data_IF_956954064422
#
_entry.id   IF_956954064422
#
_cell.length_a   1.000
_cell.length_b   1.000
_cell.length_c   1.000
_cell.angle_alpha   90.00
_cell.angle_beta   90.00
_cell.angle_gamma   90.00
#
_symmetry.space_group_name_H-M   'P 1'
#
loop_
_entity.id
_entity.type
_entity.pdbx_description
1 polymer ?
#
# COMPACT_ATOMS: atom_id res chain seq x y z
N UNK A 1 -52.26 9.23 0.62
CA UNK A 1 -51.00 9.36 -0.27
C UNK A 1 -49.81 10.25 0.59
N UNK A 2 -49.00 10.31 1.55
CA UNK A 2 -47.97 11.31 1.99
C UNK A 2 -46.88 10.40 1.53
N UNK A 3 -46.12 11.62 0.62
CA UNK A 3 -44.51 10.96 0.03
C UNK A 3 -43.30 10.88 1.33
N UNK A 4 -42.36 10.36 1.21
CA UNK A 4 -41.48 10.39 1.93
C UNK A 4 -40.66 12.12 2.06
N UNK A 5 -40.42 12.50 3.08
CA UNK A 5 -39.79 13.72 3.63
C UNK A 5 -38.20 13.23 3.25
N UNK A 6 -38.13 14.09 1.97
CA UNK A 6 -36.57 13.96 1.66
C UNK A 6 -35.58 14.70 3.08
N UNK A 7 -34.87 14.18 4.15
CA UNK A 7 -34.17 14.59 5.48
C UNK A 7 -32.81 14.42 4.75
N UNK A 8 -32.72 15.77 3.97
CA UNK A 8 -30.97 16.22 3.87
C UNK A 8 -30.53 16.56 5.10
N UNK A 9 -29.79 15.69 5.70
CA UNK A 9 -29.34 15.56 6.62
C UNK A 9 -28.35 16.84 6.35
N UNK A 10 -28.31 17.74 7.67
CA UNK A 10 -27.57 18.87 7.56
C UNK A 10 -26.16 18.78 7.59
N UNK A 11 -25.52 18.90 7.17
CA UNK A 11 -24.17 18.59 6.83
C UNK A 11 -23.41 20.11 8.05
N UNK A 12 -22.91 19.29 9.39
CA UNK A 12 -22.64 19.96 10.27
C UNK A 12 -21.06 20.10 9.74
N UNK A 13 -20.86 21.37 9.17
CA UNK A 13 -19.08 21.93 9.03
C UNK A 13 -18.62 22.05 10.34
N UNK A 14 -17.96 21.04 10.65
CA UNK A 14 -17.24 20.40 11.76
C UNK A 14 -16.24 21.37 11.60
N UNK A 15 -16.08 22.55 12.57
CA UNK A 15 -14.62 23.95 12.00
C UNK A 15 -13.51 23.12 12.15
N UNK A 16 -12.68 23.30 11.01
CA UNK A 16 -11.41 22.80 10.40
C UNK A 16 -10.70 22.48 11.63
N UNK A 17 -10.49 21.78 11.83
CA UNK A 17 -9.21 21.84 13.27
C UNK A 17 -7.94 21.86 12.86
N UNK A 18 -7.95 23.33 13.54
CA UNK A 18 -6.66 23.75 12.91
C UNK A 18 -5.07 23.16 13.34
N UNK A 19 -4.59 23.03 12.71
CA UNK A 19 -3.16 21.84 12.70
C UNK A 19 -2.58 22.10 13.78
N UNK A 20 -1.72 21.19 14.88
CA UNK A 20 -0.97 21.61 15.89
C UNK A 20 0.32 22.04 15.70
N UNK A 21 1.05 22.15 14.23
CA UNK A 21 1.93 22.38 13.54
C UNK A 21 1.80 23.50 12.56
N UNK A 22 2.39 24.44 12.36
CA UNK A 22 3.09 24.98 10.65
C UNK A 22 3.45 24.18 10.19
N UNK A 23 3.03 24.42 8.69
CA UNK A 23 3.54 23.74 7.40
C UNK A 23 4.67 24.84 7.03
N UNK A 24 5.28 24.02 6.01
CA UNK A 24 6.36 24.61 5.70
C UNK A 24 6.25 25.76 4.30
N UNK A 25 6.96 26.91 4.01
CA UNK A 25 6.33 27.61 3.20
C UNK A 25 6.53 27.61 1.82
N UNK A 26 5.46 27.76 0.59
CA UNK A 26 5.83 27.60 -0.82
C UNK A 26 5.40 28.61 -1.07
N UNK A 27 6.47 28.83 -2.68
CA UNK A 27 6.03 29.93 -3.59
C UNK A 27 5.00 30.13 -4.31
N UNK A 28 4.53 30.69 -4.67
CA UNK A 28 3.21 30.47 -6.01
C UNK A 28 3.61 29.39 -6.91
N UNK A 29 4.72 29.50 -7.56
CA UNK A 29 5.70 28.82 -8.55
C UNK A 29 5.40 27.24 -8.24
N UNK A 30 6.30 26.78 -6.48
CA UNK A 30 5.42 25.21 -6.32
C UNK A 30 4.14 25.05 -6.18
N UNK A 31 3.26 25.88 -5.54
CA UNK A 31 1.56 25.32 -6.01
C UNK A 31 0.82 25.47 -7.34
N UNK A 32 1.56 26.19 -8.10
CA UNK A 32 1.51 25.89 -9.70
C UNK A 32 1.73 24.91 -10.50
N UNK A 33 3.03 24.15 -9.73
CA UNK A 33 3.30 23.10 -10.29
C UNK A 33 2.73 22.22 -9.52
N UNK A 34 2.26 21.91 -8.22
CA UNK A 34 1.62 20.96 -6.95
C UNK A 34 0.16 21.03 -8.06
N UNK A 35 -0.42 21.80 -8.21
CA UNK A 35 -1.95 21.78 -8.87
C UNK A 35 -1.74 21.22 -10.64
N UNK A 36 -0.32 21.44 -11.40
CA UNK A 36 -0.69 20.83 -12.82
C UNK A 36 -0.60 19.34 -12.72
N UNK A 37 0.33 18.64 -11.53
CA UNK A 37 0.77 17.18 -11.18
C UNK A 37 -0.46 16.69 -10.57
N UNK A 38 -1.16 17.35 -9.91
CA UNK A 38 -2.33 16.66 -9.18
C UNK A 38 -3.38 16.40 -10.76
N UNK A 39 -3.56 17.49 -11.07
CA UNK A 39 -4.57 17.08 -12.17
C UNK A 39 -3.76 16.18 -13.62
N UNK A 40 -2.73 16.14 -13.78
CA UNK A 40 -2.21 14.87 -14.59
C UNK A 40 -2.43 13.97 -13.79
N UNK A 41 -2.50 13.82 -12.69
CA UNK A 41 -2.35 12.30 -11.87
C UNK A 41 -3.72 11.59 -11.88
N UNK A 42 -4.93 13.08 -11.31
CA UNK A 42 -6.65 12.70 -11.35
C UNK A 42 -6.97 12.13 -12.73
N UNK A 43 -6.61 12.77 -13.86
CA UNK A 43 -6.53 12.30 -14.95
C UNK A 43 -6.44 11.08 -15.12
N UNK A 44 -5.14 10.87 -15.09
CA UNK A 44 -3.91 9.27 -15.53
C UNK A 44 -5.02 8.04 -14.46
N UNK A 45 -5.60 8.80 -13.23
CA UNK A 45 -6.41 7.27 -12.20
C UNK A 45 -7.39 8.14 -11.62
N UNK A 46 -8.43 8.46 -12.43
CA UNK A 46 -9.92 8.87 -11.71
C UNK A 46 -10.76 7.74 -10.99
N UNK A 47 -9.91 6.62 -11.14
CA UNK A 47 -10.76 5.15 -10.30
C UNK A 47 -10.11 5.40 -8.58
N UNK A 48 -8.69 6.11 -8.75
CA UNK A 48 -7.94 5.75 -7.24
C UNK A 48 -8.71 5.82 -6.25
N UNK A 49 -8.47 4.93 -5.20
CA UNK A 49 -9.27 4.85 -4.66
C UNK A 49 -8.37 3.76 -3.24
N UNK A 50 -8.92 3.65 -2.31
CA UNK A 50 -8.30 2.92 -1.16
C UNK A 50 -8.71 1.30 -1.49
N UNK A 51 -7.45 0.68 -1.72
CA UNK A 51 -7.60 -0.71 -1.98
C UNK A 51 -7.69 -1.71 -1.33
N UNK A 52 -7.45 -1.34 0.15
CA UNK A 52 -8.50 -2.28 1.48
C UNK A 52 -10.04 -2.53 0.59
N UNK A 53 -10.91 -3.81 1.04
CA UNK A 53 -11.95 -3.55 0.95
C UNK A 53 -12.55 -3.39 2.95
N UNK A 54 -13.35 -2.83 2.67
CA UNK A 54 -14.72 -2.84 3.79
C UNK A 54 -16.06 -2.14 3.61
N UNK A 55 -16.83 -2.31 4.30
CA UNK A 55 -18.41 -1.85 4.22
C UNK A 55 -18.83 -0.83 5.86
N UNK A 56 -18.09 -0.89 6.68
CA UNK A 56 -18.04 -0.13 7.77
C UNK A 56 -16.49 0.61 8.70
N UNK A 57 -16.57 1.71 9.59
CA UNK A 57 -15.48 2.24 9.92
C UNK A 57 -14.35 0.96 10.63
N UNK A 58 -14.65 0.48 11.18
CA UNK A 58 -14.12 -1.13 12.31
C UNK A 58 -13.64 -1.69 11.53
N UNK A 59 -14.27 -2.30 10.52
CA UNK A 59 -13.46 -2.93 9.27
C UNK A 59 -12.35 -2.33 8.25
N UNK A 60 -12.78 -1.37 8.04
CA UNK A 60 -11.62 -0.31 7.38
C UNK A 60 -10.30 -0.32 8.43
N UNK A 61 -10.47 0.29 9.74
CA UNK A 61 -9.50 0.56 10.99
C UNK A 61 -8.89 -0.90 11.52
N UNK A 62 -9.67 -2.04 11.18
CA UNK A 62 -9.08 -3.67 11.33
C UNK A 62 -8.18 -3.81 9.88
N UNK A 63 -8.25 -3.86 8.97
CA UNK A 63 -8.13 -4.12 8.04
C UNK A 63 -6.79 -3.07 7.29
N UNK A 64 -6.57 -1.95 8.17
CA UNK A 64 -5.55 -1.27 7.89
C UNK A 64 -4.73 -1.47 8.96
N UNK A 65 -4.81 -1.88 10.10
CA UNK A 65 -4.25 -2.21 11.06
C UNK A 65 -3.51 -3.73 10.23
N UNK A 66 -4.46 -4.50 9.82
CA UNK A 66 -4.03 -5.57 9.09
C UNK A 66 -3.12 -5.40 8.09
N UNK A 67 -3.26 -4.33 7.42
CA UNK A 67 -1.87 -3.88 6.04
C UNK A 67 -0.46 -3.58 7.17
N UNK A 68 -0.25 -3.65 7.86
CA UNK A 68 0.90 -3.26 8.37
C UNK A 68 2.13 -4.30 7.71
N UNK A 69 2.98 -3.99 7.23
CA UNK A 69 4.11 -4.99 6.61
C UNK A 69 3.23 -6.37 5.76
N UNK A 70 2.15 -6.14 5.23
CA UNK A 70 0.81 -7.05 4.63
C UNK A 70 0.97 -5.94 3.37
N UNK A 71 0.82 -6.94 2.23
CA UNK A 71 -0.43 -6.36 0.97
C UNK A 71 -1.63 -5.91 1.01
N UNK A 72 -2.11 -5.23 0.65
CA UNK A 72 -3.53 -5.02 0.11
C UNK A 72 -4.59 -6.06 -0.13
N UNK A 73 -3.77 -7.16 -1.22
CA UNK A 73 -4.47 -8.37 -1.72
C UNK A 73 -4.49 -9.29 -0.88
N UNK A 74 -3.86 -9.96 0.55
CA UNK A 74 -3.45 -10.67 1.30
C UNK A 74 -4.65 -9.76 2.32
N UNK A 75 -4.82 -8.86 2.58
CA UNK A 75 -5.86 -8.77 3.76
C UNK A 75 -6.68 -8.78 3.25
N UNK A 76 -6.84 -8.51 1.92
CA UNK A 76 -8.24 -8.87 1.04
C UNK A 76 -9.25 -9.98 1.46
N UNK A 77 -7.97 -10.63 1.11
CA UNK A 77 -8.04 -12.68 1.01
C UNK A 77 -8.87 -12.78 2.36
N UNK A 78 -8.08 -11.86 3.12
CA UNK A 78 -8.03 -12.97 4.75
C UNK A 78 -9.37 -12.22 5.58
N UNK A 79 -9.65 -10.84 5.19
CA UNK A 79 -10.83 -10.28 5.97
C UNK A 79 -12.41 -10.75 5.69
N UNK A 80 -12.19 -11.08 4.66
CA UNK A 80 -14.18 -12.12 4.42
C UNK A 80 -14.58 -12.88 5.45
N UNK A 81 -13.91 -14.02 5.53
CA UNK A 81 -14.21 -14.67 6.70
C UNK A 81 -14.03 -13.98 8.40
N UNK A 82 -13.26 -12.95 8.32
CA UNK A 82 -13.04 -12.43 9.52
C UNK A 82 -14.26 -11.56 10.10
N UNK A 83 -14.73 -11.09 8.73
CA UNK A 83 -15.43 -10.40 9.20
C UNK A 83 -17.29 -11.02 9.04
N UNK A 84 -16.88 -12.13 8.36
CA UNK A 84 -18.64 -12.84 8.81
C UNK A 84 -18.61 -13.32 9.86
N UNK A 85 -17.46 -13.93 10.63
CA UNK A 85 -17.42 -14.32 12.00
C UNK A 85 -17.29 -13.32 13.06
N UNK A 86 -17.01 -12.33 13.08
CA UNK A 86 -16.92 -10.95 14.23
C UNK A 86 -17.50 -9.46 13.00
N UNK A 87 -18.92 -9.62 13.25
CA UNK A 87 -19.87 -8.78 12.52
C UNK A 87 -19.60 -7.49 12.94
N UNK A 88 -19.09 -6.82 14.72
CA UNK A 88 -19.45 -5.63 14.80
C UNK A 88 -17.85 -5.45 15.94
N UNK A 89 -17.77 -4.06 16.72
CA UNK A 89 -16.76 -4.16 17.40
C UNK A 89 -16.85 -4.85 18.90
N UNK A 90 -18.84 -5.37 18.77
CA UNK A 90 -18.69 -6.23 20.61
C UNK A 90 -18.45 -7.30 20.20
N UNK A 91 -18.47 -7.87 19.04
CA UNK A 91 -18.18 -9.74 18.61
C UNK A 91 -16.68 -9.25 18.59
N UNK A 92 -15.49 -8.70 18.62
CA UNK A 92 -14.50 -8.57 18.87
C UNK A 92 -13.93 -8.21 20.13
N UNK A 93 -14.54 -7.61 20.85
CA UNK A 93 -13.68 -7.38 21.99
C UNK A 93 -14.16 -8.68 22.83
N UNK A 94 -15.78 -9.18 22.66
CA UNK A 94 -15.87 -10.39 23.68
C UNK A 94 -15.19 -11.60 22.72
N UNK A 95 -14.45 -11.56 21.89
CA UNK A 95 -13.30 -12.79 21.49
C UNK A 95 -12.27 -12.30 22.03
N UNK A 96 -11.25 -13.73 22.50
CA UNK A 96 -9.93 -13.43 22.72
C UNK A 96 -9.11 -13.69 21.51
N UNK A 97 -7.82 -13.04 21.84
CA UNK A 97 -7.12 -12.74 20.54
C UNK A 97 -6.55 -14.04 20.05
N UNK A 98 -6.62 -15.42 20.21
CA UNK A 98 -6.52 -17.27 19.93
C UNK A 98 -7.60 -17.23 19.16
N UNK A 99 -8.79 -16.34 19.20
CA UNK A 99 -9.76 -17.16 18.49
C UNK A 99 -10.30 -16.01 16.94
N UNK A 100 -9.34 -14.81 17.15
CA UNK A 100 -9.31 -13.98 16.01
C UNK A 100 -7.96 -14.95 14.84
N UNK A 101 -6.81 -14.99 16.04
CA UNK A 101 -5.53 -15.68 15.37
C UNK A 101 -5.60 -16.95 13.85
N UNK A 102 -6.68 -18.04 14.07
CA UNK A 102 -6.94 -18.34 13.09
C UNK A 102 -7.25 -17.72 11.50
N UNK A 103 -8.02 -16.46 11.57
CA UNK A 103 -8.57 -15.67 10.19
C UNK A 103 -7.52 -14.95 9.71
N UNK A 104 -6.05 -14.65 10.51
CA UNK A 104 -5.30 -13.79 10.09
C UNK A 104 -4.08 -14.25 10.66
N UNK A 105 -4.05 -15.71 10.26
CA UNK A 105 -2.84 -16.94 10.19
C UNK A 105 -2.00 -16.01 9.18
N UNK A 106 -2.49 -15.83 7.89
CA UNK A 106 -1.27 -16.13 6.47
C UNK A 106 -1.16 -14.99 6.60
N UNK A 107 -1.16 -13.47 7.30
CA UNK A 107 -0.49 -12.51 7.52
C UNK A 107 0.55 -12.60 8.34
N UNK A 108 1.70 -11.76 8.18
CA UNK A 108 2.76 -11.46 9.01
C UNK A 108 2.78 -10.89 10.48
N UNK A 109 3.20 -11.22 11.38
CA UNK A 109 2.81 -10.93 12.70
C UNK A 109 1.73 -10.77 13.69
N UNK A 110 0.69 -12.06 12.80
CA UNK A 110 -0.52 -12.25 12.99
C UNK A 110 -0.81 -12.28 14.38
N UNK A 111 -0.22 -12.52 15.32
CA UNK A 111 -0.33 -13.14 16.90
C UNK A 111 -0.63 -11.22 17.82
N UNK A 112 0.69 -10.64 16.97
CA UNK A 112 0.33 -8.95 17.57
C UNK A 112 -1.13 -8.16 16.75
N UNK A 113 -0.94 -8.37 15.50
CA UNK A 113 -2.49 -7.75 14.69
C UNK A 113 -3.66 -8.11 15.40
N UNK A 114 -3.29 -9.43 15.88
CA UNK A 114 -5.04 -10.10 16.64
C UNK A 114 -5.38 -9.44 17.57
N UNK A 115 -4.02 -9.33 18.28
CA UNK A 115 -3.66 -8.32 19.50
C UNK A 115 -4.47 -7.30 19.75
N UNK A 116 -3.92 -6.44 18.80
CA UNK A 116 -4.31 -5.21 18.20
C UNK A 116 -5.67 -5.02 18.25
N UNK A 117 -6.16 -5.96 17.45
CA UNK A 117 -7.79 -6.03 16.94
C UNK A 117 -8.71 -6.08 18.43
N UNK A 118 -8.20 -6.67 18.47
CA UNK A 118 -9.00 -7.28 20.21
C UNK A 118 -9.00 -5.76 20.76
N UNK A 119 -7.61 -5.64 21.58
CA UNK A 119 -7.33 -4.38 22.08
C UNK A 119 -8.41 -3.21 21.85
N UNK A 120 -8.07 -3.31 20.62
CA UNK A 120 -8.60 -2.03 19.66
C UNK A 120 -10.19 -1.71 19.98
N UNK A 121 -10.96 -3.02 19.40
CA UNK A 121 -11.85 -2.92 19.43
C UNK A 121 -12.88 -2.94 21.10
N UNK A 122 -12.09 -3.30 21.92
CA UNK A 122 -12.52 -3.37 23.29
C UNK A 122 -12.28 -1.83 23.78
N UNK A 123 -11.42 -1.13 23.55
CA UNK A 123 -11.37 0.56 24.01
C UNK A 123 -12.13 1.07 23.16
N UNK A 124 -12.55 0.76 21.82
CA UNK A 124 -13.50 1.47 21.13
C UNK A 124 -15.32 0.89 21.37
N UNK A 125 -15.55 -0.10 22.27
CA UNK A 125 -16.87 -0.50 22.93
C UNK A 125 -16.66 0.00 24.60
N UNK A 126 -15.82 0.27 25.24
CA UNK A 126 -15.64 0.87 26.06
C UNK A 126 -15.69 2.43 26.62
N UNK A 127 -15.29 2.78 25.53
CA UNK A 127 -14.78 4.26 25.65
C UNK A 127 -15.46 4.97 24.85
N UNK A 128 -15.78 4.28 23.71
CA UNK A 128 -17.04 5.26 22.91
C UNK A 128 -18.11 4.69 22.23
N UNK A 129 -18.74 3.56 22.90
CA UNK A 129 -19.69 2.96 22.77
C UNK A 129 -20.08 2.40 21.83
N UNK A 130 -18.84 1.36 21.37
CA UNK A 130 -18.92 0.87 19.58
C UNK A 130 -18.66 1.44 18.67
N UNK A 131 -18.53 3.25 18.24
CA UNK A 131 -18.40 3.23 17.24
C UNK A 131 -16.80 3.72 17.21
N UNK A 132 -16.19 3.82 15.85
CA UNK A 132 -14.95 4.08 15.85
C UNK A 132 -15.08 5.58 16.29
N UNK A 133 -13.79 6.35 16.89
CA UNK A 133 -13.76 7.89 16.68
C UNK A 133 -13.53 8.30 15.23
N UNK A 134 -13.86 9.94 15.56
CA UNK A 134 -13.50 10.71 14.18
C UNK A 134 -12.95 11.52 14.79
N UNK A 135 -11.80 11.25 15.55
CA UNK A 135 -10.77 12.36 15.70
C UNK A 135 -9.59 11.44 15.83
N UNK A 136 -8.16 12.40 15.47
CA UNK A 136 -6.79 11.88 15.33
C UNK A 136 -6.44 11.71 16.57
N UNK A 137 -6.54 11.95 17.63
CA UNK A 137 -5.91 11.98 19.14
C UNK A 137 -6.56 10.70 19.42
N UNK A 138 -8.22 10.36 19.49
CA UNK A 138 -8.73 9.33 19.72
C UNK A 138 -8.51 7.99 19.36
N UNK A 139 -8.42 8.19 17.64
CA UNK A 139 -7.83 7.19 17.25
C UNK A 139 -5.98 6.47 17.42
N UNK A 140 -5.32 7.96 17.44
CA UNK A 140 -3.95 7.42 17.97
C UNK A 140 -3.81 6.72 19.66
N UNK A 141 -5.10 6.93 20.32
CA UNK A 141 -5.43 6.09 21.40
C UNK A 141 -5.40 4.58 21.81
N UNK A 142 -5.16 4.12 20.20
CA UNK A 142 -5.90 3.04 20.21
C UNK A 142 -4.77 2.27 19.73
N UNK A 143 -4.51 0.89 20.47
CA UNK A 143 -3.32 0.03 19.94
C UNK A 143 -3.65 -0.41 18.43
N UNK A 144 -2.04 -0.36 18.07
CA UNK A 144 -2.03 -0.96 16.81
C UNK A 144 -1.98 0.30 15.82
N UNK A 145 -2.66 1.78 16.29
CA UNK A 145 -3.14 2.85 15.36
C UNK A 145 -1.89 3.48 15.45
N UNK A 146 -1.17 4.08 14.27
CA UNK A 146 -0.20 5.07 14.33
C UNK A 146 -0.39 5.74 13.27
N UNK A 147 -0.37 7.39 12.92
CA UNK A 147 -0.59 8.34 12.32
C UNK A 147 -1.48 8.00 11.03
N UNK A 148 -0.36 7.03 10.10
CA UNK A 148 -1.27 6.62 9.41
C UNK A 148 -2.08 5.76 8.88
N UNK A 149 -2.63 5.19 10.04
CA UNK A 149 -3.28 4.22 10.01
C UNK A 149 -4.98 5.03 10.73
N UNK A 150 -4.84 5.94 11.09
CA UNK A 150 -5.69 6.90 11.63
C UNK A 150 -5.48 8.12 10.22
N UNK A 151 -5.00 8.61 9.59
CA UNK A 151 -5.15 9.17 8.21
C UNK A 151 -6.56 8.37 7.48
N UNK A 152 -5.89 7.23 7.16
CA UNK A 152 -6.59 6.16 6.82
C UNK A 152 -7.88 6.38 6.82
N UNK A 153 -8.51 5.43 8.39
CA UNK A 153 -9.64 5.90 8.38
C UNK A 153 -10.22 7.18 8.43
N UNK A 154 -9.56 8.29 8.75
CA UNK A 154 -10.44 9.56 9.25
C UNK A 154 -10.65 9.91 7.36
N UNK A 155 -10.12 9.87 6.25
CA UNK A 155 -9.82 10.30 5.15
C UNK A 155 -10.72 9.49 4.35
N UNK A 156 -10.81 8.49 4.77
CA UNK A 156 -11.27 7.56 3.80
C UNK A 156 -13.03 6.50 4.12
N UNK A 157 -13.35 7.07 5.10
CA UNK A 157 -14.57 6.69 6.19
C UNK A 157 -15.44 8.25 6.50
N UNK A 158 -14.60 8.80 7.54
CA UNK A 158 -15.27 9.95 7.95
C UNK A 158 -14.95 11.25 6.50
N UNK A 159 -13.94 10.96 6.00
CA UNK A 159 -13.66 12.16 4.58
C UNK A 159 -13.49 13.76 5.58
N UNK A 160 -12.63 13.28 6.75
CA UNK A 160 -11.69 14.34 7.36
C UNK A 160 -10.30 13.79 7.00
N UNK A 161 -9.94 15.42 6.21
CA UNK A 161 -8.60 15.42 5.83
C UNK A 161 -7.55 15.93 7.11
N UNK A 162 -7.31 15.48 7.61
CA UNK A 162 -5.84 15.71 9.42
C UNK A 162 -4.88 16.06 9.04
N UNK A 163 -4.40 14.93 7.55
CA UNK A 163 -2.97 14.91 6.77
C UNK A 163 -2.89 13.79 5.71
N UNK A 164 -1.54 14.10 4.97
CA UNK A 164 -1.60 13.38 3.88
C UNK A 164 -0.91 11.99 4.79
N UNK A 165 -1.51 11.09 4.08
CA UNK A 165 -1.25 9.70 4.38
C UNK A 165 0.23 9.02 3.61
N UNK A 166 1.42 9.16 3.90
CA UNK A 166 2.40 8.88 3.16
C UNK A 166 3.09 7.25 3.34
N UNK A 167 2.96 6.65 2.76
CA UNK A 167 3.25 5.44 2.79
C UNK A 167 4.90 5.26 1.71
N UNK A 168 5.22 4.15 1.18
CA UNK A 168 6.19 3.77 0.19
C UNK A 168 6.40 4.65 -1.00
N UNK A 169 5.00 4.51 -1.33
CA UNK A 169 4.98 4.91 -2.70
C UNK A 169 4.76 6.40 -2.99
N UNK A 170 4.17 7.05 -1.60
CA UNK A 170 4.02 8.52 -1.90
C UNK A 170 5.65 9.47 -1.66
N UNK A 171 6.45 8.67 -0.39
CA UNK A 171 7.84 8.82 -0.28
C UNK A 171 8.36 9.49 -1.52
N UNK A 172 8.80 8.38 -2.12
CA UNK A 172 9.44 7.60 -3.04
C UNK A 172 9.14 8.94 -4.20
N UNK A 173 7.77 8.90 -4.57
CA UNK A 173 7.32 10.00 -6.14
C UNK A 173 6.98 11.55 -5.27
N UNK A 174 7.02 11.64 -4.24
CA UNK A 174 6.72 12.94 -3.70
C UNK A 174 8.92 13.31 -4.01
N UNK A 175 9.66 12.37 -3.80
CA UNK A 175 11.15 12.53 -4.46
C UNK A 175 11.48 12.80 -5.79
N UNK A 176 10.70 11.72 -6.46
CA UNK A 176 10.68 11.95 -7.66
C UNK A 176 10.54 13.05 -8.51
N UNK A 177 9.25 13.15 -8.05
CA UNK A 177 8.93 14.35 -8.73
C UNK A 177 9.67 16.10 -7.93
N UNK A 178 10.43 15.74 -6.89
CA UNK A 178 10.99 17.30 -7.04
C UNK A 178 10.25 17.88 -5.67
N UNK A 179 9.33 17.30 -4.93
CA UNK A 179 8.56 18.24 -4.20
C UNK A 179 9.00 18.23 -2.85
N UNK A 180 10.30 17.27 -2.62
CA UNK A 180 10.45 17.24 -1.09
C UNK A 180 12.00 16.70 -1.71
N UNK A 181 13.08 17.34 -0.44
CA UNK A 181 14.52 17.00 -0.78
C UNK A 181 14.58 14.83 -0.62
N UNK A 182 15.61 14.76 -1.24
CA UNK A 182 16.10 12.95 -1.39
C UNK A 182 16.38 12.55 0.16
N UNK A 183 16.69 13.55 1.16
CA UNK A 183 16.65 12.89 2.97
C UNK A 183 15.47 13.30 3.61
N UNK A 184 14.64 13.57 2.78
CA UNK A 184 13.38 14.15 3.74
C UNK A 184 12.50 13.23 4.46
N UNK A 185 12.23 13.56 5.91
CA UNK A 185 11.30 12.69 6.74
C UNK A 185 10.28 12.36 6.18
N UNK A 186 9.44 11.54 6.77
CA UNK A 186 8.11 11.35 6.49
C UNK A 186 7.13 12.31 6.69
N UNK A 187 7.46 12.94 7.94
CA UNK A 187 7.20 14.13 8.61
C UNK A 187 6.98 15.42 7.97
N UNK A 188 8.22 15.11 7.33
CA UNK A 188 8.40 16.71 6.77
C UNK A 188 7.64 16.76 5.07
N UNK A 189 7.43 15.41 4.42
CA UNK A 189 6.86 14.80 3.26
C UNK A 189 5.87 15.34 3.43
N UNK A 190 5.27 14.90 4.82
CA UNK A 190 3.32 14.98 4.87
C UNK A 190 3.65 16.45 4.90
N UNK A 191 4.17 17.37 6.03
CA UNK A 191 3.97 18.54 5.72
C UNK A 191 4.02 19.53 5.00
N UNK A 192 4.90 19.26 3.77
CA UNK A 192 5.36 19.86 2.72
C UNK A 192 4.34 19.63 1.34
N UNK A 193 3.68 18.15 1.38
CA UNK A 193 2.41 17.84 0.82
C UNK A 193 1.54 18.68 0.80
N UNK A 194 0.97 19.14 2.25
CA UNK A 194 -0.13 19.49 2.52
C UNK A 194 -0.20 21.21 2.83
N UNK A 195 1.07 21.58 2.35
CA UNK A 195 1.56 23.23 2.70
C UNK A 195 1.18 23.17 0.85
N UNK A 196 1.56 22.30 -0.37
CA UNK A 196 1.55 22.13 -1.56
C UNK A 196 0.11 22.09 -2.12
N UNK A 197 -0.79 20.99 -1.42
CA UNK A 197 -2.16 21.21 -2.20
C UNK A 197 -3.15 21.74 -1.05
N UNK A 198 -4.53 21.75 -1.33
CA UNK A 198 -5.79 22.01 -0.69
C UNK A 198 -5.74 21.11 0.46
N UNK A 199 -6.44 21.58 1.40
CA UNK A 199 -6.67 20.16 2.47
C UNK A 199 -7.51 19.63 2.02
N UNK A 200 -8.65 19.72 0.59
CA UNK A 200 -9.77 18.71 0.52
C UNK A 200 -9.10 18.16 -0.85
N UNK A 201 -8.09 18.27 -0.71
CA UNK A 201 -7.16 16.79 -1.91
C UNK A 201 -6.39 16.12 -1.21
N UNK A 202 -6.40 16.11 0.30
CA UNK A 202 -4.90 15.36 1.03
C UNK A 202 -5.15 13.89 0.76
N UNK A 203 -6.70 13.49 1.12
CA UNK A 203 -6.78 12.09 0.86
C UNK A 203 -6.58 11.17 -0.43
N UNK A 204 -7.24 12.23 -1.37
CA UNK A 204 -7.14 11.74 -3.12
C UNK A 204 -6.04 11.67 -3.33
N UNK A 205 -4.73 12.95 -2.91
CA UNK A 205 -3.73 12.42 -3.23
C UNK A 205 -2.53 11.61 -2.77
N UNK A 206 -2.77 11.25 -1.98
CA UNK A 206 -2.21 10.03 -1.65
C UNK A 206 -3.07 8.64 -2.26
N UNK A 207 -3.84 8.54 -2.98
CA UNK A 207 -4.45 7.05 -3.86
C UNK A 207 -3.90 7.36 -5.26
N UNK A 208 -3.50 9.06 -5.61
CA UNK A 208 -3.69 9.19 -6.86
C UNK A 208 -2.00 8.67 -6.99
N UNK A 209 -0.82 9.28 -6.23
CA UNK A 209 0.39 8.63 -5.86
C UNK A 209 0.67 7.45 -5.79
N UNK A 210 -0.14 6.71 -4.54
CA UNK A 210 0.27 5.53 -4.49
C UNK A 210 -0.18 4.83 -6.21
N UNK A 211 -1.50 4.74 -6.77
CA UNK A 211 -1.88 4.42 -8.22
C UNK A 211 -0.80 4.33 -8.86
N UNK A 212 -0.19 5.42 -9.08
CA UNK A 212 0.75 6.11 -10.62
C UNK A 212 2.22 5.04 -9.89
N UNK A 213 2.22 4.93 -8.74
CA UNK A 213 3.72 4.31 -7.93
C UNK A 213 3.95 2.88 -8.10
N UNK A 214 2.10 2.67 -8.19
CA UNK A 214 2.05 0.74 -8.43
C UNK A 214 1.91 0.45 -9.90
N UNK A 215 1.70 1.69 -10.39
CA UNK A 215 1.63 1.14 -11.95
C UNK A 215 2.78 1.64 -13.03
N UNK A 216 2.46 2.85 -13.17
CA UNK A 216 3.79 3.72 -13.74
C UNK A 216 4.87 4.12 -13.36
N UNK A 217 5.04 4.43 -11.89
CA UNK A 217 6.60 4.36 -11.43
C UNK A 217 6.76 3.86 -10.22
N UNK A 218 7.14 2.57 -10.80
CA UNK A 218 7.49 1.31 -9.61
C UNK A 218 8.82 1.82 -8.97
N UNK A 219 9.38 0.89 -8.07
CA UNK A 219 10.49 0.90 -7.15
C UNK A 219 11.85 0.64 -8.07
N UNK A 220 11.22 -0.64 -8.98
CA UNK A 220 12.41 -1.33 -9.41
C UNK A 220 12.06 -1.12 -10.94
N UNK A 221 11.29 0.54 -11.42
CA UNK A 221 11.73 0.04 -12.83
C UNK A 221 12.83 0.68 -13.98
N UNK A 222 13.65 -0.02 -14.76
CA UNK A 222 14.01 0.83 -15.27
C UNK A 222 14.50 1.43 -16.02
N UNK A 223 13.10 1.73 -17.13
CA UNK A 223 12.86 3.08 -17.61
C UNK A 223 11.93 4.08 -17.34
N UNK A 224 11.26 4.88 -17.26
CA UNK A 224 9.64 6.00 -16.53
C UNK A 224 9.33 6.22 -18.60
N UNK A 225 8.52 5.65 -18.50
CA UNK A 225 8.41 5.78 -19.59
C UNK A 225 6.63 7.12 -19.73
N UNK A 226 6.33 7.36 -18.49
CA UNK A 226 4.91 7.71 -18.18
C UNK A 226 5.47 9.31 -18.62
N UNK A 227 4.26 9.32 -18.95
CA UNK A 227 4.20 11.27 -19.33
C UNK A 227 4.14 12.15 -18.23
N UNK A 228 4.05 11.42 -17.18
CA UNK A 228 3.56 12.45 -15.88
C UNK A 228 4.80 12.35 -15.54
N UNK A 229 5.63 11.17 -15.38
CA UNK A 229 7.47 11.39 -14.77
C UNK A 229 8.19 11.94 -15.72
N UNK A 230 8.03 11.78 -16.90
CA UNK A 230 8.71 13.07 -17.97
C UNK A 230 8.26 14.03 -17.83
N UNK A 231 7.29 14.54 -17.51
CA UNK A 231 7.18 16.11 -17.35
C UNK A 231 7.12 16.54 -15.84
N UNK A 232 7.48 15.87 -14.87
CA UNK A 232 7.01 16.17 -13.26
C UNK A 232 8.36 15.67 -12.45
N UNK A 233 9.65 14.32 -13.41
CA UNK A 233 9.99 13.61 -12.96
C UNK A 233 11.45 14.24 -12.67
N UNK A 234 11.85 15.26 -12.46
CA UNK A 234 13.05 16.14 -12.41
C UNK A 234 14.42 15.32 -11.41
N UNK A 235 13.91 14.79 -10.33
CA UNK A 235 14.68 14.09 -9.58
C UNK A 235 14.45 12.51 -9.52
N UNK A 236 14.13 11.88 -10.80
CA UNK A 236 13.61 10.65 -11.03
C UNK A 236 15.21 10.16 -11.54
N UNK A 237 15.89 9.12 -10.71
CA UNK A 237 17.11 8.34 -11.33
C UNK A 237 16.85 8.16 -12.92
N UNK A 238 15.59 7.30 -12.90
CA UNK A 238 15.42 6.44 -14.10
C UNK A 238 14.71 7.40 -15.33
N UNK A 239 14.56 8.13 -15.26
CA UNK A 239 14.50 9.13 -16.35
C UNK A 239 15.32 9.31 -17.22
N UNK A 240 15.07 9.09 -18.57
CA UNK A 240 15.91 8.41 -19.73
C UNK A 240 16.27 10.59 -19.75
N UNK A 241 17.80 10.24 -19.52
CA UNK A 241 18.74 11.65 -20.19
C UNK A 241 18.32 12.17 -21.68
N UNK A 242 18.70 13.18 -21.41
CA UNK A 242 17.88 13.81 -22.43
C UNK A 242 19.48 13.12 -23.98
N UNK A 243 20.30 12.85 -23.97
CA UNK A 243 21.11 12.53 -24.77
C UNK A 243 20.89 11.00 -25.23
N UNK A 244 20.03 10.32 -24.71
CA UNK A 244 19.98 8.86 -24.51
C UNK A 244 18.52 8.97 -25.50
N UNK A 245 17.47 9.94 -26.03
CA UNK A 245 16.76 9.97 -27.02
C UNK A 245 17.32 10.24 -28.26
N UNK A 246 18.29 11.09 -28.27
CA UNK A 246 18.90 11.22 -29.94
C UNK A 246 19.66 9.87 -30.62
N UNK A 247 19.95 8.61 -29.74
CA UNK A 247 20.65 7.44 -30.17
C UNK A 247 19.77 6.48 -30.44
N UNK A 248 18.50 6.55 -30.79
CA UNK A 248 17.80 5.32 -30.79
C UNK A 248 16.61 5.41 -32.22
N UNK A 249 17.44 6.30 -33.25
CA UNK A 249 16.61 6.17 -34.17
C UNK A 249 17.90 4.79 -35.19
N UNK A 250 18.70 4.02 -34.62
CA UNK A 250 19.39 3.84 -35.63
C UNK A 250 18.48 2.11 -36.40
N UNK A 251 18.72 2.97 -37.65
CA UNK A 251 18.33 1.91 -38.79
C UNK A 251 18.17 0.66 -38.26
N UNK A 252 17.37 -0.69 -39.16
CA UNK A 252 17.38 -1.66 -38.70
C UNK A 252 18.96 -2.38 -39.91
N UNK A 253 19.42 -2.76 -38.73
CA UNK A 253 20.87 -3.52 -39.84
C UNK A 253 20.00 -4.65 -41.07
N UNK A 254 20.03 -4.15 -42.23
CA UNK A 254 20.25 -5.46 -43.12
C UNK A 254 21.03 -6.46 -42.80
N UNK A 255 19.90 -7.84 -43.17
CA UNK A 255 20.15 -8.88 -42.51
C UNK A 255 21.75 -8.79 -43.85
N UNK A 256 22.29 -9.41 -43.52
CA UNK A 256 23.68 -9.62 -44.15
C UNK A 256 23.30 -11.68 -44.16
N UNK A 257 23.41 -11.82 -45.96
CA UNK A 257 23.06 -13.37 -45.90
C UNK A 257 23.99 -13.98 -45.09
N UNK A 258 23.78 -15.49 -44.61
CA UNK A 258 24.22 -16.38 -44.13
C UNK A 258 25.06 -17.03 -45.01
N UNK A 259 26.26 -17.19 -45.02
CA UNK A 259 26.51 -18.45 -46.36
C UNK A 259 26.75 -19.91 -45.12
N UNK A 260 26.46 -20.82 -45.96
CA UNK A 260 26.43 -22.05 -45.49
C UNK A 260 27.88 -21.81 -44.61
N UNK A 261 27.79 -23.37 -43.87
CA UNK A 261 28.72 -24.19 -42.84
C UNK A 261 28.85 -25.61 -43.82
N UNK A 262 30.35 -25.66 -44.30
CA UNK A 262 30.39 -26.89 -45.13
C UNK A 262 30.65 -28.18 -43.68
N UNK A 263 30.28 -29.69 -44.19
CA UNK A 263 29.86 -30.56 -43.35
C UNK A 263 31.79 -31.34 -43.27
N UNK A 264 31.57 -31.52 -41.98
CA UNK A 264 33.04 -31.98 -41.37
C UNK A 264 32.97 -32.43 -40.06
N UNK A 265 33.01 -34.07 -40.10
CA UNK A 265 33.71 -34.63 -39.32
C UNK A 265 33.41 -35.26 -38.03
N UNK A 266 32.43 -36.16 -37.81
CA UNK A 266 31.61 -37.22 -36.86
C UNK A 266 32.82 -37.80 -36.31
N UNK A 267 33.27 -37.32 -34.60
CA UNK A 267 34.07 -38.54 -34.14
C UNK A 267 32.78 -39.46 -32.83
N UNK A 268 33.24 -40.78 -33.42
CA UNK A 268 31.93 -41.68 -32.10
C UNK A 268 32.73 -42.07 -30.95
N UNK A 269 31.94 -41.86 -29.87
CA UNK A 269 32.17 -42.21 -28.43
C UNK A 269 32.37 -43.50 -28.31
N UNK A 270 33.23 -44.27 -27.62
CA UNK A 270 32.75 -45.37 -26.84
C UNK A 270 32.24 -45.45 -25.57
N UNK A 271 30.73 -46.51 -25.61
CA UNK A 271 30.19 -47.11 -24.65
C UNK A 271 31.18 -47.78 -23.45
N UNK A 272 30.98 -47.49 -22.05
CA UNK A 272 31.15 -48.39 -21.33
C UNK A 272 30.25 -49.09 -20.30
N UNK A 273 30.18 -49.75 -19.70
CA UNK A 273 28.88 -50.64 -19.08
C UNK A 273 28.71 -50.79 -17.60
N UNK A 274 27.74 -50.82 -17.13
CA UNK A 274 27.96 -51.67 -16.08
C UNK A 274 28.28 -51.41 -15.09
N UNK A 275 27.54 -51.80 -13.48
CA UNK A 275 27.06 -52.50 -12.54
C UNK A 275 26.33 -52.41 -11.44
N UNK A 276 25.16 -52.59 -10.84
CA UNK A 276 24.59 -53.35 -10.12
C UNK A 276 24.83 -52.67 -8.51
N UNK A 277 23.78 -52.86 -8.34
CA UNK A 277 23.72 -53.43 -6.78
C UNK A 277 24.31 -54.21 -5.75
N UNK A 278 23.93 -54.25 -4.41
CA UNK A 278 22.94 -54.26 -3.56
C UNK A 278 22.18 -53.43 -2.17
N UNK A 279 20.88 -54.13 -2.18
CA UNK A 279 20.49 -53.74 -0.57
C UNK A 279 20.57 -54.20 0.56
N UNK A 280 21.65 -53.52 1.65
CA UNK A 280 21.03 -54.30 2.64
C UNK A 280 20.22 -54.04 3.97
N UNK A 281 18.95 -54.46 4.05
CA UNK A 281 17.96 -54.34 5.01
C UNK A 281 18.88 -55.11 6.82
N UNK A 282 18.01 -55.20 7.32
CA UNK A 282 17.85 -55.17 8.84
C UNK A 282 16.90 -54.60 9.86
N UNK A 283 16.36 -54.26 10.21
CA UNK A 283 15.80 -55.38 11.12
C UNK A 283 15.67 -54.49 12.33
N UNK A 284 14.32 -54.05 13.08
CA UNK A 284 14.08 -54.36 14.61
C UNK A 284 14.49 -54.82 15.78
N UNK A 285 14.40 -53.98 16.77
CA UNK A 285 14.12 -54.51 18.18
C UNK A 285 13.06 -53.34 19.23
N UNK A 286 12.19 -53.56 19.83
CA UNK A 286 11.08 -54.12 20.94
C UNK A 286 12.08 -53.03 21.92
N UNK A 287 10.81 -52.35 22.60
CA UNK A 287 10.42 -52.05 23.73
C UNK A 287 10.68 -52.87 25.38
N UNK A 288 10.67 -52.89 26.52
CA UNK A 288 9.48 -51.82 27.16
C UNK A 288 10.31 -50.49 28.28
N UNK A 289 9.27 -49.79 28.60
CA UNK A 289 8.89 -49.69 30.36
C UNK A 289 9.60 -49.07 31.55
N UNK A 290 9.38 -47.89 32.03
CA UNK A 290 9.09 -48.22 33.41
C UNK A 290 10.22 -46.85 34.18
N UNK A 291 9.47 -46.04 34.50
CA UNK A 291 9.85 -44.83 35.64
C UNK A 291 8.84 -43.82 35.73
#
# INVERSE_FOLDING_TARGET
MSGPRNMAASRNETPLARLPFSLPQTTPADRARAKRLYASLESAYPDATCALHYTSAHELLIATILSAQTTDAAVNKATPALFARFKTPVDFAAATPAEIEPFVRSLGFFRNKARAIHESMRAIVDRHGGQVPGSMTELLALRGVARKTAGVVLGNWFHINDGVVVDTHVQRLARRFALVPQGATVDAIERRLMALFPRESWCRLSHLLIAHGRTACTARGASCTSPICQKFGEACENRPRANERAGTMAMPRRLAARSDPKPGNIKRKPTAAGSSRPAHTRRSDSSPASG
#
